data_IF_877179692119
#
_entry.id   IF_877179692119
#
_cell.length_a   1.000
_cell.length_b   1.000
_cell.length_c   1.000
_cell.angle_alpha   90.00
_cell.angle_beta   90.00
_cell.angle_gamma   90.00
#
_symmetry.space_group_name_H-M   'P 1'
#
loop_
_entity.id
_entity.type
_entity.pdbx_description
1 polymer ?
#
# COMPACT_ATOMS: atom_id res chain seq x y z
N UNK A 1 -12.20 -9.86 2.85
CA UNK A 1 -12.81 -8.92 1.63
C UNK A 1 -14.50 -9.55 2.40
N UNK A 2 -15.06 -8.55 1.94
CA UNK A 2 -16.60 -8.24 2.03
C UNK A 2 -17.19 -8.25 3.37
N UNK A 3 -16.55 -7.21 4.01
CA UNK A 3 -16.34 -6.66 5.49
C UNK A 3 -17.81 -6.04 5.68
N UNK A 4 -18.52 -5.92 4.36
CA UNK A 4 -20.00 -5.00 4.30
C UNK A 4 -21.07 -6.26 4.72
N UNK A 5 -21.03 -7.74 4.69
CA UNK A 5 -21.46 -8.72 5.12
C UNK A 5 -21.06 -9.23 6.68
N UNK A 6 -20.54 -8.74 7.49
CA UNK A 6 -20.04 -9.08 8.75
C UNK A 6 -21.30 -8.64 9.67
N UNK A 7 -21.63 -7.42 9.52
CA UNK A 7 -23.01 -7.67 10.53
C UNK A 7 -24.10 -7.95 10.24
N UNK A 8 -24.54 -8.51 8.68
CA UNK A 8 -25.57 -8.96 8.06
C UNK A 8 -25.54 -10.88 8.72
N UNK A 9 -24.05 -11.17 8.60
CA UNK A 9 -23.95 -12.51 9.12
C UNK A 9 -23.93 -12.58 10.54
N UNK A 10 -23.84 -11.64 11.46
CA UNK A 10 -23.63 -11.69 13.32
C UNK A 10 -25.36 -11.99 13.19
N UNK A 11 -26.41 -10.90 12.38
CA UNK A 11 -27.35 -10.83 12.81
C UNK A 11 -28.30 -11.87 12.43
N UNK A 12 -27.82 -13.13 11.72
CA UNK A 12 -28.40 -14.42 11.28
C UNK A 12 -27.75 -14.97 12.08
N UNK A 13 -26.96 -15.05 12.31
CA UNK A 13 -25.94 -16.09 12.96
C UNK A 13 -25.13 -15.63 14.24
N UNK A 14 -25.81 -15.32 15.22
CA UNK A 14 -25.26 -14.46 16.70
C UNK A 14 -24.07 -14.85 17.19
N UNK A 15 -23.85 -16.33 17.36
CA UNK A 15 -23.18 -17.03 17.85
C UNK A 15 -22.06 -17.44 16.99
N UNK A 16 -21.61 -16.82 15.74
CA UNK A 16 -20.35 -17.06 14.52
C UNK A 16 -19.41 -15.97 15.49
N UNK A 17 -18.14 -16.69 15.24
CA UNK A 17 -17.33 -15.89 15.00
C UNK A 17 -16.81 -15.47 13.76
N UNK A 18 -16.45 -14.20 13.44
CA UNK A 18 -15.81 -14.06 12.13
C UNK A 18 -14.67 -13.69 12.03
N UNK A 19 -14.05 -13.81 10.62
CA UNK A 19 -12.68 -13.30 10.73
C UNK A 19 -12.52 -13.40 9.16
N UNK A 20 -11.91 -12.29 8.70
CA UNK A 20 -11.33 -12.04 7.48
C UNK A 20 -10.52 -12.92 6.85
N UNK A 21 -10.74 -14.00 6.27
CA UNK A 21 -9.85 -14.98 5.98
C UNK A 21 -8.78 -14.38 4.88
N UNK A 22 -9.02 -13.37 3.56
CA UNK A 22 -7.96 -12.91 3.26
C UNK A 22 -7.80 -11.29 2.76
N UNK A 23 -7.40 -10.63 2.81
CA UNK A 23 -7.67 -9.09 2.29
C UNK A 23 -6.24 -8.64 1.59
N UNK A 24 -6.33 -7.61 0.92
CA UNK A 24 -5.56 -6.81 0.01
C UNK A 24 -4.77 -6.08 1.09
N UNK A 25 -3.14 -6.29 0.89
CA UNK A 25 -2.26 -4.98 1.54
C UNK A 25 -2.52 -3.90 1.70
N UNK A 26 -3.45 -2.72 0.44
CA UNK A 26 -3.26 -1.80 0.23
C UNK A 26 -4.81 -0.95 1.30
N UNK A 27 -5.52 -2.42 1.45
CA UNK A 27 -7.02 -1.73 1.89
C UNK A 27 -7.23 -2.03 3.63
N UNK A 28 -5.87 -2.27 4.01
CA UNK A 28 -5.78 -2.52 5.41
C UNK A 28 -5.95 -1.47 6.26
N UNK A 29 -6.19 0.07 5.94
CA UNK A 29 -6.31 1.01 6.04
C UNK A 29 -7.37 1.44 6.47
N UNK A 30 -8.56 1.06 5.23
CA UNK A 30 -10.23 1.37 5.61
C UNK A 30 -10.98 0.08 6.23
N UNK A 31 -10.85 -0.79 5.78
CA UNK A 31 -10.77 -2.65 6.48
C UNK A 31 -11.02 -2.77 7.66
N UNK A 32 -9.05 -1.98 8.41
CA UNK A 32 -9.23 -2.48 9.72
C UNK A 32 -10.18 -1.95 10.72
N UNK A 33 -10.28 -0.59 10.35
CA UNK A 33 -11.32 -0.06 11.29
C UNK A 33 -12.93 -0.49 11.56
N UNK A 34 -13.44 -1.05 10.87
CA UNK A 34 -14.22 -2.41 10.56
C UNK A 34 -14.44 -3.16 11.19
N UNK A 35 -13.42 -3.94 11.34
CA UNK A 35 -12.84 -5.02 12.08
C UNK A 35 -12.62 -4.85 13.61
N UNK A 36 -12.06 -3.57 14.00
CA UNK A 36 -11.90 -2.94 15.59
C UNK A 36 -13.57 -2.08 16.15
N UNK A 37 -14.01 -2.28 15.13
CA UNK A 37 -15.78 -1.78 15.87
C UNK A 37 -16.55 -2.61 16.07
N UNK A 38 -16.41 -3.78 15.55
CA UNK A 38 -17.20 -5.07 15.53
C UNK A 38 -16.50 -6.25 16.33
N UNK A 39 -17.09 -6.28 17.58
CA UNK A 39 -16.50 -7.43 18.83
C UNK A 39 -16.63 -8.59 18.36
N UNK A 40 -17.48 -8.96 17.59
CA UNK A 40 -17.78 -10.61 17.26
C UNK A 40 -16.67 -10.63 15.90
N UNK A 41 -15.66 -9.83 15.25
CA UNK A 41 -14.99 -10.43 14.25
C UNK A 41 -13.89 -9.99 14.98
N UNK A 42 -12.72 -10.96 15.32
CA UNK A 42 -11.89 -11.54 15.63
C UNK A 42 -10.61 -10.77 14.94
N UNK A 43 -10.05 -10.55 13.75
CA UNK A 43 -9.49 -10.21 12.70
C UNK A 43 -9.71 -10.14 11.77
N UNK A 44 -8.79 -10.12 10.99
CA UNK A 44 -8.15 -10.33 9.36
C UNK A 44 -6.90 -11.16 8.95
N UNK A 45 -6.60 -11.52 7.72
CA UNK A 45 -5.63 -12.10 7.31
C UNK A 45 -5.13 -11.07 5.59
N UNK A 46 -3.72 -11.04 5.84
CA UNK A 46 -3.44 -9.99 4.42
C UNK A 46 -2.93 -11.44 3.43
N UNK A 47 -3.79 -11.35 2.65
CA UNK A 47 -2.39 -12.45 1.48
C UNK A 47 -1.40 -11.38 1.07
N UNK A 48 0.04 -11.33 1.70
CA UNK A 48 0.65 -12.19 2.21
C UNK A 48 1.47 -11.78 3.26
N UNK A 49 1.58 -12.60 4.15
CA UNK A 49 2.58 -12.16 5.22
C UNK A 49 4.22 -12.03 5.41
N UNK A 50 4.45 -13.05 4.54
CA UNK A 50 5.86 -13.48 3.73
C UNK A 50 5.71 -13.88 2.37
N UNK A 51 6.78 -13.01 1.50
CA UNK A 51 6.87 -13.01 -0.26
C UNK A 51 7.46 -14.23 -0.42
N UNK A 52 7.29 -14.84 -1.50
CA UNK A 52 7.07 -16.20 -2.13
C UNK A 52 7.27 -16.21 -3.90
N UNK A 53 8.31 -17.37 -4.22
CA UNK A 53 8.15 -17.98 -5.20
C UNK A 53 6.95 -18.14 -5.94
N UNK A 54 6.68 -17.95 -7.11
CA UNK A 54 5.59 -18.28 -7.50
C UNK A 54 4.99 -17.60 -8.54
N UNK A 55 3.24 -17.27 -8.34
CA UNK A 55 2.38 -16.40 -9.11
C UNK A 55 3.08 -14.67 -8.83
N UNK A 56 3.97 -14.62 -10.48
CA UNK A 56 5.31 -13.41 -9.73
C UNK A 56 4.72 -12.48 -10.48
N UNK A 57 4.67 -11.18 -9.79
CA UNK A 57 4.35 -9.74 -9.75
C UNK A 57 2.47 -9.96 -9.41
N UNK A 58 1.96 -10.59 -8.85
CA UNK A 58 0.35 -10.52 -8.71
C UNK A 58 0.20 -9.47 -7.64
N UNK A 59 1.53 -9.00 -6.74
CA UNK A 59 1.14 -7.33 -6.25
C UNK A 59 2.15 -6.14 -7.29
N UNK A 60 1.98 -6.34 -8.21
CA UNK A 60 2.80 -5.54 -9.14
C UNK A 60 2.05 -4.20 -8.83
N UNK A 61 2.46 -3.30 -9.16
CA UNK A 61 2.10 -1.71 -9.91
C UNK A 61 3.19 -1.13 -11.08
N UNK A 62 2.13 -0.70 -11.88
CA UNK A 62 2.72 0.22 -13.23
C UNK A 62 2.42 1.54 -13.10
N UNK A 63 3.12 1.93 -13.74
CA UNK A 63 3.31 3.60 -14.31
C UNK A 63 3.10 3.80 -15.61
N UNK A 64 2.11 4.31 -15.96
CA UNK A 64 1.62 4.90 -17.02
C UNK A 64 1.33 6.09 -17.98
N UNK A 65 1.31 6.13 -19.29
CA UNK A 65 0.34 7.79 -19.34
C UNK A 65 -0.49 7.57 -19.40
N UNK A 66 -1.41 8.70 -18.93
CA UNK A 66 -2.68 9.07 -18.56
C UNK A 66 -3.63 8.49 -19.83
N UNK A 67 -3.09 8.35 -21.23
CA UNK A 67 -3.69 7.81 -22.11
C UNK A 67 -3.66 6.47 -22.44
N UNK A 68 -2.41 5.75 -21.77
CA UNK A 68 -2.45 3.99 -21.66
C UNK A 68 -3.69 3.77 -21.67
N UNK A 69 -3.55 2.41 -22.47
CA UNK A 69 -5.02 1.57 -22.36
C UNK A 69 -5.30 1.25 -20.95
N UNK A 70 -3.73 0.60 -20.58
CA UNK A 70 -4.14 0.33 -19.38
C UNK A 70 -4.76 0.48 -18.02
N UNK A 71 -5.03 2.21 -18.16
CA UNK A 71 -5.70 3.43 -17.72
C UNK A 71 -7.73 2.88 -17.21
N UNK A 72 -7.73 2.58 -18.47
CA UNK A 72 -9.27 1.84 -18.28
C UNK A 72 -9.57 0.47 -17.60
N UNK A 73 -8.50 -0.08 -18.40
CA UNK A 73 -8.96 -1.39 -17.33
C UNK A 73 -8.19 -1.51 -16.04
N UNK A 74 -7.62 -0.85 -15.37
CA UNK A 74 -7.65 -0.42 -13.99
C UNK A 74 -6.64 -1.98 -13.48
N UNK A 75 -6.78 -2.00 -11.83
CA UNK A 75 -6.52 -2.89 -11.42
C UNK A 75 -6.65 -4.32 -11.91
N UNK A 76 -7.42 -5.07 -12.62
CA UNK A 76 -7.90 -6.11 -13.35
C UNK A 76 -6.85 -5.87 -14.87
N UNK A 77 -6.17 -4.51 -15.21
CA UNK A 77 -4.97 -4.97 -16.28
C UNK A 77 -3.67 -5.89 -15.74
N UNK A 78 -3.71 -5.85 -14.65
CA UNK A 78 -2.45 -6.30 -13.50
C UNK A 78 -3.08 -8.08 -12.89
N UNK A 79 -3.96 -8.30 -13.49
CA UNK A 79 -4.10 -9.92 -12.92
C UNK A 79 -3.24 -10.83 -13.21
N UNK A 80 -3.21 -11.89 -12.25
CA UNK A 80 -2.41 -13.30 -12.80
C UNK A 80 -3.20 -13.97 -13.23
N UNK A 81 -2.07 -14.09 -14.69
CA UNK A 81 -2.61 -15.21 -15.69
C UNK A 81 -1.82 -14.64 -17.12
N UNK A 82 -1.44 -13.97 -17.16
CA UNK A 82 -0.06 -12.51 -17.78
C UNK A 82 0.63 -12.61 -17.52
N UNK A 83 1.99 -14.31 -17.90
CA UNK A 83 3.39 -14.16 -17.08
C UNK A 83 3.87 -12.60 -17.30
N UNK A 84 4.27 -12.09 -16.22
CA UNK A 84 5.00 -11.14 -15.52
C UNK A 84 6.45 -11.13 -15.80
N UNK A 85 6.82 -10.23 -16.80
CA UNK A 85 7.62 -10.32 -17.43
C UNK A 85 9.06 -9.66 -16.34
N UNK A 86 10.29 -10.10 -16.62
CA UNK A 86 11.82 -9.56 -15.97
C UNK A 86 11.33 -7.99 -15.35
N UNK A 87 11.12 -7.98 -14.48
CA UNK A 87 12.13 -8.50 -13.31
C UNK A 87 10.76 -9.47 -12.39
N UNK A 88 10.05 -9.47 -12.87
CA UNK A 88 8.80 -9.82 -11.51
C UNK A 88 9.51 -11.58 -11.71
N UNK A 89 9.85 -11.94 -10.43
CA UNK A 89 9.72 -13.13 -9.57
C UNK A 89 9.46 -13.79 -9.13
N UNK A 90 9.05 -12.64 -7.22
CA UNK A 90 7.82 -13.10 -6.50
C UNK A 90 6.92 -12.60 -6.83
N UNK A 91 5.88 -12.83 -5.93
CA UNK A 91 4.58 -12.30 -5.53
C UNK A 91 4.36 -11.27 -5.50
N UNK A 92 5.63 -10.15 -4.61
CA UNK A 92 5.41 -8.60 -4.25
C UNK A 92 4.42 -8.26 -3.38
N UNK A 93 3.58 -9.08 -3.07
CA UNK A 93 2.08 -8.79 -2.04
C UNK A 93 3.02 -8.70 -0.81
N UNK A 94 3.86 -9.10 -0.19
CA UNK A 94 4.02 -9.14 1.34
C UNK A 94 4.03 -8.33 1.95
N UNK A 95 4.32 -8.53 3.11
CA UNK A 95 4.35 -7.51 4.32
C UNK A 95 5.90 -7.40 4.37
N UNK A 96 6.64 -8.88 4.37
CA UNK A 96 8.09 -9.13 4.31
C UNK A 96 8.50 -9.57 2.89
N UNK A 97 9.52 -9.24 2.66
CA UNK A 97 10.37 -9.86 1.10
C UNK A 97 10.68 -11.47 1.66
N UNK A 98 11.09 -12.12 0.67
CA UNK A 98 11.76 -13.73 0.56
C UNK A 98 12.81 -13.35 2.08
N UNK A 99 13.56 -12.44 2.45
CA UNK A 99 14.41 -12.38 3.30
C UNK A 99 14.34 -11.72 4.47
N UNK A 100 12.76 -11.18 4.59
CA UNK A 100 12.19 -10.86 5.98
C UNK A 100 12.82 -9.67 6.30
N UNK A 101 12.79 -8.40 5.45
CA UNK A 101 13.16 -7.29 5.58
C UNK A 101 11.59 -6.81 5.08
N UNK A 102 10.62 -5.81 6.12
CA UNK A 102 9.83 -5.01 5.92
C UNK A 102 9.25 -4.29 4.81
N UNK A 103 8.77 -4.55 4.19
CA UNK A 103 7.88 -3.76 2.78
C UNK A 103 7.12 -2.75 2.95
N UNK A 104 6.96 -1.94 1.78
CA UNK A 104 5.97 -0.69 2.28
C UNK A 104 5.13 -0.84 2.29
N UNK A 105 4.11 -1.90 2.47
CA UNK A 105 2.67 -2.76 2.83
C UNK A 105 2.97 -2.92 4.16
N UNK A 106 4.20 -3.36 4.56
CA UNK A 106 4.56 -4.05 6.45
C UNK A 106 4.34 -2.84 7.32
N UNK A 107 5.12 -1.87 5.86
CA UNK A 107 4.76 -0.71 7.23
C UNK A 107 3.94 -0.12 7.15
N UNK A 108 3.31 0.17 6.18
CA UNK A 108 1.52 0.27 6.11
C UNK A 108 0.61 0.04 7.40
N UNK A 109 0.80 -1.43 7.24
CA UNK A 109 0.07 -2.23 8.31
C UNK A 109 0.41 -1.45 9.44
N UNK A 110 1.99 -1.64 9.70
CA UNK A 110 2.09 -0.88 11.23
C UNK A 110 1.68 -0.02 11.80
N UNK A 111 1.58 1.01 10.91
CA UNK A 111 0.86 2.08 11.09
C UNK A 111 -0.33 2.03 11.27
N UNK A 112 -1.28 1.34 10.65
CA UNK A 112 -2.75 1.33 10.61
C UNK A 112 -3.26 0.22 11.82
N UNK A 113 -2.21 0.00 12.10
CA UNK A 113 -2.85 -1.48 13.95
C UNK A 113 -1.65 -0.05 14.97
N UNK A 114 -1.35 1.14 14.65
CA UNK A 114 -1.23 1.91 16.26
C UNK A 114 0.07 2.12 16.32
N UNK A 115 1.48 1.91 15.13
CA UNK A 115 2.40 2.02 15.61
C UNK A 115 2.66 3.18 15.61
N UNK A 116 3.37 4.03 16.86
CA UNK A 116 3.41 5.74 16.37
C UNK A 116 4.82 6.12 15.32
N UNK A 117 5.42 4.95 14.83
CA UNK A 117 6.70 5.27 13.80
C UNK A 117 5.85 5.80 12.67
N UNK A 118 7.14 6.51 11.85
CA UNK A 118 6.73 7.38 10.76
C UNK A 118 7.48 6.55 9.78
N UNK A 119 7.04 6.59 8.38
CA UNK A 119 7.90 5.48 7.52
C UNK A 119 8.13 6.17 6.28
N UNK A 120 9.26 6.97 5.72
CA UNK A 120 9.46 7.75 4.58
C UNK A 120 9.88 6.75 3.31
N UNK A 121 9.44 7.23 2.35
CA UNK A 121 9.09 6.37 1.36
C UNK A 121 9.55 7.50 -0.16
N UNK A 122 10.26 6.86 -0.83
CA UNK A 122 10.35 7.65 -2.02
C UNK A 122 9.85 6.96 -3.46
N UNK A 123 9.10 7.26 -4.29
CA UNK A 123 8.93 7.07 -5.84
C UNK A 123 10.00 7.58 -7.01
N UNK A 124 10.32 6.13 -7.42
CA UNK A 124 11.40 6.44 -8.78
C UNK A 124 10.84 7.36 -9.19
N UNK A 125 11.81 8.77 -9.97
CA UNK A 125 11.66 9.43 -10.39
C UNK A 125 10.78 9.44 -11.96
N UNK A 126 11.14 8.41 -12.57
CA UNK A 126 10.44 7.95 -14.02
C UNK A 126 9.07 7.99 -13.71
N UNK A 127 8.52 7.37 -12.43
CA UNK A 127 6.91 7.42 -12.31
C UNK A 127 6.63 8.84 -11.69
N UNK A 128 6.77 9.83 -12.18
CA UNK A 128 6.82 11.26 -11.55
C UNK A 128 5.60 11.49 -12.53
N UNK A 129 4.67 12.40 -12.20
CA UNK A 129 3.23 12.39 -12.96
C UNK A 129 2.63 11.04 -14.14
N UNK A 130 2.85 9.80 -13.84
CA UNK A 130 2.82 8.95 -14.64
C UNK A 130 1.19 8.50 -13.58
N UNK A 131 0.39 7.83 -14.10
CA UNK A 131 -1.09 7.14 -13.75
C UNK A 131 -0.30 5.86 -12.66
N UNK A 132 -1.09 5.66 -11.66
CA UNK A 132 -0.15 4.70 -11.06
C UNK A 132 -1.80 3.86 -11.31
N UNK A 133 -1.14 2.44 -11.98
CA UNK A 133 -1.81 1.11 -11.41
C UNK A 133 -1.80 0.01 -10.84
N UNK A 134 -2.15 0.10 -9.55
CA UNK A 134 -1.96 -0.97 -8.35
C UNK A 134 -3.00 -2.25 -8.82
N UNK A 135 -2.32 -3.69 -8.92
CA UNK A 135 -3.04 -4.62 -8.91
C UNK A 135 -3.56 -5.25 -7.65
N UNK A 136 -4.49 -5.94 -7.50
CA UNK A 136 -5.48 -6.14 -6.43
C UNK A 136 -4.54 -5.89 -4.87
N UNK A 137 -3.81 -7.42 -4.82
CA UNK A 137 -2.99 -7.52 -4.29
C UNK A 137 -1.58 -6.78 -3.92
N UNK A 138 -1.41 -5.17 -5.20
CA UNK A 138 0.02 -4.86 -4.58
C UNK A 138 -0.48 -3.75 -3.57
N UNK A 139 0.70 -2.47 -3.50
CA UNK A 139 1.18 -1.52 -3.08
C UNK A 139 1.97 -0.64 -3.86
N UNK A 140 1.91 0.78 -3.72
CA UNK A 140 2.30 1.76 -4.51
C UNK A 140 4.03 1.30 -4.51
N UNK A 141 4.09 1.24 -5.74
CA UNK A 141 5.95 0.83 -6.07
C UNK A 141 7.02 2.11 -5.60
N UNK A 142 7.12 2.39 -4.08
CA UNK A 142 7.59 2.74 -3.53
C UNK A 142 9.14 2.49 -2.52
N UNK A 143 10.42 3.13 -2.05
CA UNK A 143 11.41 2.70 -1.95
C UNK A 143 12.07 2.88 -0.91
N UNK A 144 12.35 2.25 0.08
CA UNK A 144 13.57 3.22 1.00
C UNK A 144 14.65 3.41 0.66
N UNK A 145 14.61 4.61 -0.56
CA UNK A 145 15.56 5.00 -1.10
C UNK A 145 15.75 6.41 -1.34
N UNK A 146 16.83 7.09 -1.80
CA UNK A 146 17.45 9.05 -1.75
C UNK A 146 17.63 8.73 -3.21
N UNK A 147 18.59 7.77 -3.07
CA UNK A 147 20.00 8.25 -4.20
C UNK A 147 19.31 7.35 -5.68
N UNK A 148 19.25 8.68 -6.38
CA UNK A 148 18.53 8.28 -7.91
C UNK A 148 20.18 8.81 -8.88
N UNK A 149 20.63 7.99 -9.29
CA UNK A 149 22.40 8.39 -10.06
C UNK A 149 21.05 9.03 -11.29
N UNK A 150 21.71 10.17 -12.02
CA UNK A 150 21.38 10.56 -13.18
C UNK A 150 19.76 11.70 -13.46
N UNK A 151 19.55 11.74 -11.53
CA UNK A 151 18.06 12.13 -11.46
C UNK A 151 18.35 13.50 -10.95
N UNK A 152 19.28 14.22 -10.80
CA UNK A 152 19.38 15.18 -10.11
C UNK A 152 18.87 16.70 -10.69
N UNK A 153 18.33 17.01 -9.82
CA UNK A 153 17.38 18.20 -9.98
C UNK A 153 16.26 18.07 -10.65
N UNK A 154 15.51 16.72 -10.52
CA UNK A 154 14.59 15.95 -11.04
C UNK A 154 13.79 15.94 -9.56
N UNK A 155 12.13 16.09 -9.77
CA UNK A 155 11.12 15.49 -9.22
C UNK A 155 11.20 14.22 -8.30
N UNK A 156 10.51 14.34 -7.51
CA UNK A 156 10.66 13.43 -6.48
C UNK A 156 9.31 13.13 -5.71
N UNK A 157 8.74 12.11 -5.82
CA UNK A 157 7.63 11.80 -4.95
C UNK A 157 7.95 11.12 -3.60
N UNK A 158 7.94 11.95 -2.53
CA UNK A 158 7.64 11.26 -1.47
C UNK A 158 5.96 10.96 -0.79
N UNK A 159 6.35 9.32 -0.33
CA UNK A 159 5.09 9.22 0.00
C UNK A 159 5.72 8.63 1.80
N UNK A 160 4.93 9.45 2.82
CA UNK A 160 4.99 9.00 4.08
C UNK A 160 3.95 8.38 4.99
N UNK A 161 4.27 7.58 5.32
CA UNK A 161 3.08 6.51 6.67
C UNK A 161 3.43 6.97 7.43
N UNK A 162 2.01 7.42 8.36
CA UNK A 162 1.95 7.71 9.70
C UNK A 162 1.05 7.89 10.62
N UNK A 163 1.05 7.65 11.92
CA UNK A 163 -0.54 7.84 12.44
C UNK A 163 -0.35 8.96 13.61
N UNK A 164 0.41 10.31 12.86
CA UNK A 164 0.53 11.41 13.11
C UNK A 164 -0.96 12.22 12.71
N UNK A 165 -1.18 13.91 13.19
CA UNK A 165 -2.14 14.28 12.60
C UNK A 165 -1.53 15.48 11.30
N UNK A 166 -0.15 15.28 11.93
CA UNK A 166 0.92 16.34 10.54
C UNK A 166 2.14 15.28 10.24
N UNK A 167 2.43 15.69 9.02
CA UNK A 167 4.26 15.44 9.28
C UNK A 167 4.53 16.80 8.63
N UNK A 168 6.06 16.85 8.73
CA UNK A 168 6.74 17.91 8.50
C UNK A 168 7.53 17.33 7.52
N UNK A 169 8.42 17.58 6.16
CA UNK A 169 9.66 17.12 5.85
C UNK A 169 9.95 18.28 6.09
N UNK A 170 11.59 17.86 6.42
CA UNK A 170 13.08 18.83 6.92
C UNK A 170 14.21 18.10 5.83
N UNK A 171 14.51 18.96 5.06
CA UNK A 171 16.00 18.67 4.17
C UNK A 171 17.13 19.82 4.20
N UNK A 172 17.80 18.82 4.40
CA UNK A 172 19.60 19.52 5.07
C UNK A 172 19.10 20.87 5.77
N UNK A 173 18.25 20.61 7.09
CA UNK A 173 18.16 21.65 7.99
C UNK A 173 16.97 22.82 7.19
N UNK A 174 16.40 22.27 6.16
CA UNK A 174 15.24 23.16 5.73
C UNK A 174 13.99 22.92 5.91
N UNK A 175 12.49 23.43 6.12
CA UNK A 175 11.72 22.64 6.16
C UNK A 175 10.89 23.21 4.40
N UNK A 176 10.65 21.91 3.92
CA UNK A 176 9.88 21.88 2.85
C UNK A 176 8.44 21.76 2.83
N UNK A 177 7.80 21.98 3.88
CA UNK A 177 6.54 22.34 3.91
C UNK A 177 5.60 21.06 5.16
N UNK A 178 4.58 21.52 5.31
CA UNK A 178 4.01 20.44 6.55
C UNK A 178 2.32 20.21 5.98
N UNK A 179 2.29 19.01 6.07
CA UNK A 179 0.64 18.84 5.33
C UNK A 179 0.03 17.95 6.57
N UNK A 180 -0.82 18.05 6.43
CA UNK A 180 -1.74 16.78 7.62
C UNK A 180 -1.73 15.37 6.73
N UNK A 181 -1.66 14.53 7.37
CA UNK A 181 -1.79 13.16 7.03
C UNK A 181 -3.47 12.79 6.81
N UNK A 182 -3.34 12.16 5.53
CA UNK A 182 -5.16 11.85 5.44
C UNK A 182 -5.56 10.53 6.70
N UNK A 183 -6.55 10.93 6.88
CA UNK A 183 -7.59 9.93 7.60
C UNK A 183 -8.81 8.59 7.24
N UNK A 184 -9.01 9.63 5.66
CA UNK A 184 -9.89 8.62 4.86
C UNK A 184 -9.42 8.55 3.37
N UNK A 185 -10.01 8.36 2.99
CA UNK A 185 -9.70 7.59 0.84
C UNK A 185 -8.90 6.48 1.06
N UNK A 186 -7.96 6.01 -0.03
CA UNK A 186 -7.89 4.92 -0.81
C UNK A 186 -7.10 4.17 0.13
N UNK A 187 -6.03 5.48 0.66
CA UNK A 187 -4.79 5.15 1.39
C UNK A 187 -4.95 5.83 3.00
N UNK A 188 -5.67 5.60 3.61
CA UNK A 188 -5.67 6.69 5.43
C UNK A 188 -3.84 6.25 5.74
N UNK A 189 -4.04 7.18 6.12
CA UNK A 189 -2.39 7.17 7.51
C UNK A 189 -1.30 7.54 6.57
N UNK A 190 -1.89 7.97 5.15
CA UNK A 190 -0.14 8.58 4.52
C UNK A 190 -0.67 9.99 4.10
N UNK A 191 0.53 10.26 3.77
CA UNK A 191 0.49 11.38 3.49
C UNK A 191 2.11 11.91 1.41
N UNK A 192 1.60 12.70 1.29
CA UNK A 192 2.79 13.05 -0.26
C UNK A 192 2.97 14.22 -0.49
N UNK A 193 4.66 14.34 -0.51
CA UNK A 193 5.44 15.41 -0.58
C UNK A 193 6.19 15.28 -2.32
N UNK A 194 6.36 16.34 -2.85
CA UNK A 194 7.00 16.65 -4.10
C UNK A 194 8.36 17.31 -3.69
N UNK A 195 9.03 16.86 -4.08
CA UNK A 195 10.50 17.63 -3.86
C UNK A 195 11.54 17.31 -5.26
N UNK A 196 12.30 18.41 -5.14
CA UNK A 196 13.20 18.74 -6.73
C UNK A 196 14.50 18.67 -6.12
#
# INVERSE_FOLDING_TARGET
>A
YMEELYERDHELFPERVILGSENFPKEIGYRWPVVEALPYVIGDFTWTAWDYIGEAGIGKAAYVDACDPLVERGPWALMPGEASPFPWRLANDADYDITGRLLPQGAYRRVVWGSKDTWLFSMHPDNYKKTEIISMWGFPAVLKNWNYEGYEGKHVELVVLSAADEVEIILNGQSQGKKPVEKTGSMPRSVKFDLI
#
